data_IF_491363780929
#
_entry.id   IF_491363780929
#
_cell.length_a   1.000
_cell.length_b   1.000
_cell.length_c   1.000
_cell.angle_alpha   90.00
_cell.angle_beta   90.00
_cell.angle_gamma   90.00
#
_symmetry.space_group_name_H-M   'P 1'
#
loop_
_entity.id
_entity.type
_entity.pdbx_description
1 polymer ?
#
# COMPACT_ATOMS: atom_id res chain seq x y z
N UNK A 1 37.56 43.43 -57.94
CA UNK A 1 37.89 42.81 -56.86
C UNK A 1 36.69 42.32 -55.32
N UNK A 2 35.72 42.54 -55.78
CA UNK A 2 34.74 42.52 -54.61
C UNK A 2 35.10 40.96 -53.40
N UNK A 3 35.27 40.97 -52.39
CA UNK A 3 35.71 39.63 -51.61
C UNK A 3 34.11 39.92 -50.40
N UNK A 4 33.10 39.07 -50.92
CA UNK A 4 31.98 38.49 -50.58
C UNK A 4 32.60 37.77 -49.59
N UNK A 5 31.95 38.42 -47.77
CA UNK A 5 32.29 37.67 -46.72
C UNK A 5 30.85 37.12 -46.39
N UNK A 6 31.10 35.73 -46.14
CA UNK A 6 29.85 35.17 -45.85
C UNK A 6 29.56 34.71 -44.88
N UNK A 7 28.89 35.52 -43.66
CA UNK A 7 28.70 35.73 -42.05
C UNK A 7 28.04 34.41 -41.74
N UNK A 8 28.42 33.32 -41.80
CA UNK A 8 27.35 31.94 -41.33
C UNK A 8 27.02 32.18 -39.61
N UNK A 9 25.68 32.46 -39.89
CA UNK A 9 25.05 32.51 -38.73
C UNK A 9 24.67 30.99 -38.23
N UNK A 10 25.29 30.86 -37.23
CA UNK A 10 25.01 28.87 -36.47
C UNK A 10 24.29 29.61 -35.54
N UNK A 11 22.86 29.11 -35.89
CA UNK A 11 21.99 29.17 -34.49
C UNK A 11 22.08 27.86 -33.71
N UNK A 12 22.44 27.96 -32.67
CA UNK A 12 22.58 27.03 -31.16
C UNK A 12 21.35 27.20 -30.93
N UNK A 13 20.54 25.99 -31.61
CA UNK A 13 19.44 26.35 -30.63
C UNK A 13 19.65 24.97 -29.56
N UNK A 14 19.78 26.47 -28.14
CA UNK A 14 19.40 26.12 -26.81
C UNK A 14 18.32 24.87 -26.50
N UNK A 15 18.32 23.80 -26.73
CA UNK A 15 17.20 22.76 -25.79
C UNK A 15 17.48 22.92 -24.92
N UNK A 16 16.80 23.54 -23.67
CA UNK A 16 17.02 23.31 -22.74
C UNK A 16 15.69 21.77 -21.98
N UNK A 17 16.84 20.81 -21.83
CA UNK A 17 15.43 19.14 -21.29
C UNK A 17 15.56 19.71 -20.18
N UNK A 18 14.20 20.19 -20.08
CA UNK A 18 13.28 19.59 -18.80
C UNK A 18 13.64 18.89 -18.25
N UNK A 19 14.33 18.17 -17.53
CA UNK A 19 14.37 16.80 -16.99
C UNK A 19 13.02 16.98 -15.78
N UNK A 20 11.32 16.51 -16.48
CA UNK A 20 10.50 16.53 -15.90
C UNK A 20 11.36 15.42 -14.35
N UNK A 21 11.55 15.90 -13.14
CA UNK A 21 11.34 14.96 -11.87
C UNK A 21 10.44 14.32 -12.33
N UNK A 22 10.40 13.37 -12.01
CA UNK A 22 9.51 12.15 -11.92
C UNK A 22 8.81 12.42 -10.54
N UNK A 23 8.52 13.18 -10.11
CA UNK A 23 7.87 12.79 -8.35
C UNK A 23 7.52 11.93 -8.42
N UNK A 24 7.96 11.04 -7.91
CA UNK A 24 8.02 9.15 -7.72
C UNK A 24 6.44 9.43 -6.39
N UNK A 25 5.52 8.98 -6.56
CA UNK A 25 4.19 8.94 -5.96
C UNK A 25 4.54 8.14 -4.75
N UNK A 26 4.93 8.80 -3.74
CA UNK A 26 5.12 8.37 -2.55
C UNK A 26 3.52 7.13 -2.15
N UNK A 27 3.55 6.12 -1.96
CA UNK A 27 2.77 4.68 -1.15
C UNK A 27 2.40 5.17 -0.13
N UNK A 28 1.17 5.36 0.53
CA UNK A 28 1.08 5.04 1.96
C UNK A 28 0.91 3.81 2.33
N UNK A 29 1.76 2.70 3.42
CA UNK A 29 0.97 1.51 3.98
C UNK A 29 0.02 1.35 4.81
N UNK A 30 -0.77 0.70 5.01
CA UNK A 30 -1.47 0.42 6.28
C UNK A 30 -1.17 -1.34 6.52
N UNK A 31 -0.72 -0.94 7.32
CA UNK A 31 -0.44 -2.57 8.04
C UNK A 31 -1.34 -2.87 9.16
N UNK A 32 -1.68 -3.93 8.50
CA UNK A 32 -2.61 -4.48 9.77
C UNK A 32 -2.43 -6.21 10.52
N UNK A 33 -1.97 -6.34 11.32
CA UNK A 33 -1.62 -7.71 12.20
C UNK A 33 -2.17 -8.16 13.30
N UNK A 34 -3.08 -9.68 13.20
CA UNK A 34 -4.06 -9.97 13.51
C UNK A 34 -3.07 -11.47 14.63
N UNK A 35 -3.22 -11.56 15.81
CA UNK A 35 -3.37 -13.08 16.36
C UNK A 35 -4.86 -13.18 17.46
N UNK A 36 -4.78 -14.38 17.03
CA UNK A 36 -5.85 -15.17 17.90
C UNK A 36 -5.15 -16.16 18.95
N UNK A 37 -6.20 -16.48 19.76
CA UNK A 37 -5.99 -17.29 21.30
C UNK A 37 -5.56 -18.73 20.32
N UNK A 38 -4.50 -19.54 20.96
CA UNK A 38 -4.31 -21.05 21.10
C UNK A 38 -5.42 -21.65 20.98
N UNK A 39 -5.85 -22.41 20.14
CA UNK A 39 -6.42 -23.17 20.03
C UNK A 39 -8.05 -22.87 18.67
N UNK A 40 -8.02 -21.46 18.28
CA UNK A 40 -8.69 -21.00 17.40
C UNK A 40 -8.90 -22.07 16.05
N UNK A 41 -10.10 -22.45 15.54
CA UNK A 41 -10.44 -22.90 14.45
C UNK A 41 -9.26 -22.15 13.19
N UNK A 42 -8.39 -23.10 12.48
CA UNK A 42 -7.87 -22.77 11.69
C UNK A 42 -8.95 -22.41 10.40
N UNK A 43 -9.67 -23.17 10.22
CA UNK A 43 -10.88 -22.60 8.86
C UNK A 43 -11.32 -21.84 9.07
N UNK A 44 -11.78 -21.14 10.14
CA UNK A 44 -12.43 -20.71 10.66
C UNK A 44 -11.53 -19.03 10.37
N UNK A 45 -10.20 -19.17 10.65
CA UNK A 45 -9.51 -18.03 10.67
C UNK A 45 -9.21 -17.95 9.17
N UNK A 46 -9.22 -18.95 8.28
CA UNK A 46 -8.93 -18.97 6.71
C UNK A 46 -9.78 -17.86 6.21
N UNK A 47 -11.19 -18.12 7.12
CA UNK A 47 -12.43 -17.63 6.27
C UNK A 47 -12.36 -15.76 6.28
N UNK A 48 -11.86 -15.26 7.73
CA UNK A 48 -11.39 -13.99 8.24
C UNK A 48 -10.22 -13.55 7.05
N UNK A 49 -9.35 -14.27 6.85
CA UNK A 49 -7.74 -13.76 5.94
C UNK A 49 -8.97 -13.74 4.25
N UNK A 50 -10.01 -14.62 4.47
CA UNK A 50 -10.55 -14.75 2.65
C UNK A 50 -11.12 -13.37 2.54
N UNK A 51 -11.74 -12.86 3.82
CA UNK A 51 -12.99 -11.91 3.64
C UNK A 51 -12.05 -10.60 3.78
N UNK A 52 -11.01 -10.62 4.39
CA UNK A 52 -10.48 -9.47 4.30
C UNK A 52 -9.51 -9.04 2.71
N UNK A 53 -9.20 -10.24 1.88
CA UNK A 53 -8.96 -10.43 0.80
C UNK A 53 -9.55 -9.70 -0.02
N UNK A 54 -10.99 -9.97 -0.06
CA UNK A 54 -12.06 -9.61 -0.75
C UNK A 54 -12.47 -8.29 -1.29
N UNK A 55 -12.07 -7.15 0.13
CA UNK A 55 -11.71 -5.67 -0.03
C UNK A 55 -11.36 -5.47 -1.37
N UNK A 56 -10.21 -5.76 -0.95
CA UNK A 56 -9.56 -5.56 -2.70
C UNK A 56 -10.16 -5.47 -3.62
N UNK A 57 -10.76 -6.09 -4.10
CA UNK A 57 -12.34 -6.63 -4.95
C UNK A 57 -13.40 -5.04 -5.15
N UNK A 58 -13.43 -4.87 -3.47
CA UNK A 58 -14.90 -4.04 -3.50
C UNK A 58 -14.75 -3.01 -3.18
N UNK A 59 -13.17 -2.51 -2.82
CA UNK A 59 -12.65 -0.90 -2.41
C UNK A 59 -11.98 -0.74 -3.43
N UNK A 60 -12.05 0.03 -4.46
CA UNK A 60 -11.37 0.81 -5.49
C UNK A 60 -9.86 1.39 -5.26
N UNK A 61 -10.23 1.79 -3.61
CA UNK A 61 -9.45 2.62 -3.26
C UNK A 61 -8.03 2.05 -3.01
N UNK A 62 -7.79 0.58 -2.35
CA UNK A 62 -7.23 -0.04 -2.18
C UNK A 62 -6.18 -0.42 -3.80
N UNK A 63 -4.97 0.02 -3.77
CA UNK A 63 -4.42 0.04 -4.91
C UNK A 63 -3.56 -1.77 -4.78
N UNK A 64 -3.17 -1.92 -4.01
CA UNK A 64 -2.50 -3.33 -3.54
C UNK A 64 -2.36 -3.86 -2.30
N UNK A 65 -2.79 -5.31 -2.56
CA UNK A 65 -3.50 -6.00 -1.04
C UNK A 65 -2.05 -7.23 -1.53
N UNK A 66 -1.45 -7.31 0.11
CA UNK A 66 -0.63 -8.57 0.19
C UNK A 66 -1.11 -9.27 1.64
N UNK A 67 -0.51 -10.37 1.75
CA UNK A 67 -0.79 -10.78 2.97
C UNK A 67 0.34 -12.18 3.24
N UNK A 68 0.33 -12.40 4.60
CA UNK A 68 1.50 -13.64 4.68
C UNK A 68 1.35 -14.23 6.39
N UNK A 69 1.55 -14.95 6.39
CA UNK A 69 1.87 -15.47 8.01
C UNK A 69 3.64 -15.85 8.98
N UNK A 70 3.62 -15.10 9.84
CA UNK A 70 4.94 -14.89 10.87
C UNK A 70 5.47 -16.34 10.58
N UNK A 71 6.32 -16.38 10.03
CA UNK A 71 7.25 -17.26 10.19
C UNK A 71 9.18 -16.81 10.24
N UNK A 72 9.32 -15.83 11.42
CA UNK A 72 10.25 -15.19 11.77
C UNK A 72 10.78 -15.87 12.72
N UNK A 73 11.74 -16.52 13.31
CA UNK A 73 12.51 -17.28 14.10
C UNK A 73 12.66 -16.50 15.95
N UNK A 74 12.54 -15.38 15.45
CA UNK A 74 12.96 -14.24 16.98
C UNK A 74 11.84 -14.34 17.80
N UNK A 75 10.73 -15.28 17.31
CA UNK A 75 10.40 -15.18 18.50
C UNK A 75 9.49 -13.70 19.12
N UNK A 76 9.67 -12.32 18.70
CA UNK A 76 9.26 -11.56 18.71
C UNK A 76 7.91 -10.33 18.53
N UNK A 77 7.70 -11.88 17.63
CA UNK A 77 5.70 -11.54 17.38
C UNK A 77 4.75 -11.03 18.17
N UNK A 78 5.22 -11.10 19.43
CA UNK A 78 3.91 -11.01 20.73
C UNK A 78 2.54 -11.50 20.26
N UNK A 79 3.04 -12.53 19.91
CA UNK A 79 1.15 -13.33 19.23
C UNK A 79 0.25 -13.04 18.41
N UNK A 80 0.68 -11.97 17.66
CA UNK A 80 0.72 -11.74 16.09
C UNK A 80 1.06 -12.47 14.85
N UNK A 81 0.23 -13.06 14.43
CA UNK A 81 0.56 -14.52 13.23
C UNK A 81 0.28 -14.17 11.99
N UNK A 82 -0.78 -12.88 11.55
CA UNK A 82 -1.10 -12.78 10.24
C UNK A 82 -0.76 -11.21 10.18
N UNK A 83 -0.37 -11.14 9.25
CA UNK A 83 0.21 -9.54 8.41
C UNK A 83 -0.60 -9.11 7.10
N UNK A 84 -1.28 -8.51 7.22
CA UNK A 84 -1.88 -7.86 5.90
C UNK A 84 -1.48 -6.44 5.33
N UNK A 85 -0.89 -6.42 4.56
CA UNK A 85 -0.85 -5.09 4.12
C UNK A 85 -1.69 -4.18 2.87
N UNK A 86 -2.01 -2.86 3.07
CA UNK A 86 -2.56 -2.51 2.05
C UNK A 86 -2.07 -1.12 1.54
N UNK A 87 -1.91 -0.61 0.25
CA UNK A 87 -1.45 0.28 -0.43
C UNK A 87 -2.17 1.12 -1.08
N UNK A 88 -2.12 2.61 0.08
CA UNK A 88 -3.26 3.45 -1.46
C UNK A 88 -1.98 4.75 -1.84
N UNK A 89 -3.10 5.32 -2.20
CA UNK A 89 -1.93 6.53 -3.11
C UNK A 89 -2.13 7.97 -2.07
N UNK A 90 -3.01 7.52 -0.99
CA UNK A 90 -3.12 9.26 -0.16
C UNK A 90 -3.93 8.64 1.17
N UNK A 91 -3.48 9.72 1.87
CA UNK A 91 -4.10 9.42 3.82
C UNK A 91 -5.83 9.77 3.30
N UNK A 92 -6.38 10.29 2.76
CA UNK A 92 -7.54 10.69 2.13
C UNK A 92 -8.39 9.20 1.55
N UNK A 93 -7.66 8.68 0.87
CA UNK A 93 -8.40 7.27 0.12
C UNK A 93 -8.19 6.55 1.95
N UNK A 94 -6.69 6.37 2.47
CA UNK A 94 -6.96 5.57 3.67
C UNK A 94 -8.40 6.10 4.08
N UNK A 95 -8.16 6.71 4.62
CA UNK A 95 -9.48 7.50 5.66
C UNK A 95 -10.82 6.96 5.22
N UNK A 96 -11.03 7.33 3.42
CA UNK A 96 -12.64 6.82 3.38
C UNK A 96 -12.19 5.30 2.99
N UNK A 97 -11.66 4.55 2.95
CA UNK A 97 -11.18 3.02 3.07
C UNK A 97 -11.64 2.65 4.43
N UNK A 98 -11.37 3.09 5.82
CA UNK A 98 -11.60 3.18 7.16
C UNK A 98 -13.11 2.93 7.35
N UNK A 99 -13.78 4.21 6.44
CA UNK A 99 -15.34 4.55 6.73
C UNK A 99 -16.17 3.74 5.71
N UNK A 100 -15.66 3.08 4.93
CA UNK A 100 -16.33 2.55 3.43
C UNK A 100 -17.22 1.68 4.27
N UNK A 101 -18.19 1.30 3.44
CA UNK A 101 -19.39 0.42 3.87
C UNK A 101 -19.05 -1.15 3.87
N UNK A 102 -18.39 -1.58 2.91
CA UNK A 102 -17.68 -2.53 3.28
C UNK A 102 -16.90 -2.88 3.86
N UNK A 103 -15.91 -2.11 4.22
CA UNK A 103 -14.59 -2.37 5.41
C UNK A 103 -15.79 -2.40 6.63
N UNK A 104 -16.95 -2.00 6.79
CA UNK A 104 -17.42 -1.66 7.94
C UNK A 104 -18.29 -3.23 8.29
N UNK A 105 -18.80 -3.09 7.32
CA UNK A 105 -19.39 -4.97 6.97
C UNK A 105 -18.43 -6.06 7.33
N UNK A 106 -17.10 -5.83 6.83
CA UNK A 106 -16.05 -7.01 6.78
C UNK A 106 -15.83 -6.48 8.91
N UNK A 107 -15.78 -5.93 9.37
CA UNK A 107 -15.21 -5.78 10.80
C UNK A 107 -16.06 -6.09 11.79
N UNK A 108 -17.68 -6.00 10.98
CA UNK A 108 -18.98 -6.24 11.73
C UNK A 108 -19.33 -7.78 11.95
N UNK A 109 -18.37 -8.21 10.94
CA UNK A 109 -18.76 -9.97 10.94
C UNK A 109 -17.55 -10.70 11.20
N UNK A 110 -16.45 -10.06 11.99
CA UNK A 110 -15.10 -10.98 12.44
C UNK A 110 -15.37 -12.10 13.24
N UNK A 111 -15.48 -13.05 12.37
CA UNK A 111 -15.73 -14.28 13.68
C UNK A 111 -14.62 -15.66 12.69
N UNK A 112 -13.91 -16.00 13.62
CA UNK A 112 -13.12 -15.61 14.97
C UNK A 112 -12.94 -14.39 15.20
N UNK A 113 -13.11 -13.54 15.87
CA UNK A 113 -12.79 -11.95 16.21
C UNK A 113 -11.06 -12.18 16.78
N UNK A 114 -9.96 -11.20 16.52
CA UNK A 114 -8.62 -11.30 16.82
C UNK A 114 -8.85 -10.84 18.22
N UNK A 115 -7.94 -11.85 18.93
CA UNK A 115 -7.67 -11.59 20.16
C UNK A 115 -6.24 -10.46 20.41
N UNK A 116 -5.69 -9.91 19.63
CA UNK A 116 -4.79 -9.25 19.42
C UNK A 116 -4.76 -8.82 18.49
N UNK A 117 -4.83 -7.05 17.98
CA UNK A 117 -4.43 -6.23 16.54
C UNK A 117 -3.21 -5.29 16.85
N UNK A 118 -3.21 -5.46 15.53
CA UNK A 118 -2.03 -3.90 15.46
C UNK A 118 -2.18 -3.18 14.37
N UNK A 119 -2.43 -1.66 14.02
CA UNK A 119 -2.34 -1.27 12.61
C UNK A 119 -1.03 -0.04 13.16
N UNK A 120 -0.41 -0.27 11.75
CA UNK A 120 0.91 0.43 11.71
C UNK A 120 0.72 1.09 10.21
N UNK A 121 1.05 2.77 10.20
CA UNK A 121 0.42 3.33 8.61
C UNK A 121 2.02 3.75 8.61
N UNK A 122 2.31 3.84 6.88
CA UNK A 122 3.58 4.31 6.80
C UNK A 122 3.67 4.71 5.69
N UNK A 123 4.38 6.36 4.87
CA UNK A 123 4.71 5.71 3.97
C UNK A 123 6.46 5.36 3.37
N UNK A 124 6.19 5.03 2.46
CA UNK A 124 7.49 4.07 1.76
C UNK A 124 8.36 5.46 1.71
N UNK A 125 9.38 5.09 2.25
CA UNK A 125 10.46 5.65 1.91
C UNK A 125 11.66 5.43 0.96
N UNK A 126 12.47 5.98 0.53
CA UNK A 126 13.59 5.84 -0.29
C UNK A 126 14.77 6.45 0.39
#
# INVERSE_FOLDING_TARGET
>A
MKKLLLFAFILISSYTMNAQKDEQKQLLKHVVMFGWKPGTDTVAIDKVVSAFGNLEHKIKLIKAYEWGINNSPENLNNGLTHCFTLTFSSEADRDAYLIHPDHKAFVAVLSPAPDKVTVVDYWVSK
#
